data_IF_198234244264
#
_entry.id   IF_198234244264
#
_cell.length_a   1.000
_cell.length_b   1.000
_cell.length_c   1.000
_cell.angle_alpha   90.00
_cell.angle_beta   90.00
_cell.angle_gamma   90.00
#
_symmetry.space_group_name_H-M   'P 1'
#
loop_
_entity.id
_entity.type
_entity.pdbx_description
1 polymer ?
#
# COMPACT_ATOMS: atom_id res chain seq x y z
N UNK A 1 1.19 -1.22 26.67
CA UNK A 1 1.49 -0.60 25.15
C UNK A 1 0.14 0.02 24.43
N UNK A 2 -0.22 0.94 23.45
CA UNK A 2 -1.25 1.16 22.52
C UNK A 2 -1.58 0.41 21.36
N UNK A 3 -2.17 -0.11 21.26
CA UNK A 3 -2.48 -0.81 19.41
C UNK A 3 -2.36 0.54 18.83
N UNK A 4 -2.43 1.58 18.74
CA UNK A 4 -2.27 2.69 17.89
C UNK A 4 -0.61 2.66 17.81
N UNK A 5 0.15 2.53 18.72
CA UNK A 5 1.46 3.07 18.61
C UNK A 5 2.28 1.90 17.20
N UNK A 6 1.80 1.20 17.38
CA UNK A 6 2.25 -0.01 16.63
C UNK A 6 2.05 0.39 15.07
N UNK A 7 0.60 0.93 15.25
CA UNK A 7 0.39 1.10 13.93
C UNK A 7 0.45 2.60 13.69
N UNK A 8 1.15 3.49 14.14
CA UNK A 8 2.05 4.72 13.84
C UNK A 8 2.44 4.88 12.64
N UNK A 9 1.97 5.45 11.96
CA UNK A 9 2.46 6.23 10.37
C UNK A 9 3.30 6.54 10.19
N UNK A 10 4.82 6.11 11.42
CA UNK A 10 6.23 5.88 11.31
C UNK A 10 7.09 4.63 10.77
N UNK A 11 7.60 4.85 9.46
CA UNK A 11 8.70 3.42 9.06
C UNK A 11 7.43 2.85 8.02
N UNK A 12 8.02 1.58 7.95
CA UNK A 12 7.54 -0.08 6.99
C UNK A 12 5.90 -0.07 7.05
N UNK A 13 5.34 0.26 8.78
CA UNK A 13 4.39 -0.15 9.19
C UNK A 13 2.98 0.68 8.52
N UNK A 14 3.50 2.07 7.74
CA UNK A 14 2.89 2.94 6.82
C UNK A 14 2.79 2.33 6.03
N UNK A 15 3.86 1.86 5.21
CA UNK A 15 3.57 1.42 3.90
C UNK A 15 2.84 0.23 3.47
N UNK A 16 2.98 -0.65 4.62
CA UNK A 16 1.81 -1.90 4.31
C UNK A 16 0.71 -1.67 4.68
N UNK A 17 0.05 -0.47 5.24
CA UNK A 17 -0.84 0.11 5.58
C UNK A 17 -1.62 0.27 3.98
N UNK A 18 -0.89 1.09 3.59
CA UNK A 18 -0.85 2.01 2.36
C UNK A 18 -1.16 1.58 1.47
N UNK A 19 -0.46 0.42 1.16
CA UNK A 19 -0.42 -0.63 0.10
C UNK A 19 -1.79 -1.93 0.46
N UNK A 20 -2.52 -1.63 1.84
CA UNK A 20 -3.73 -2.39 1.88
C UNK A 20 -3.38 -4.02 2.76
N UNK A 21 -1.70 -4.40 2.93
CA UNK A 21 -1.80 -5.22 3.57
C UNK A 21 -2.66 -5.25 5.21
N UNK A 22 -2.49 -6.99 5.28
CA UNK A 22 -3.58 -7.13 6.63
C UNK A 22 -2.42 -7.74 7.25
N UNK A 23 -2.52 -6.67 8.68
CA UNK A 23 -1.52 -6.87 9.61
C UNK A 23 -2.47 -8.27 10.42
N UNK A 24 -1.45 -9.42 10.79
CA UNK A 24 -1.26 -10.61 11.47
C UNK A 24 -0.85 -10.51 12.63
N UNK A 25 -1.75 -11.07 13.77
CA UNK A 25 -1.57 -10.67 15.35
C UNK A 25 -1.15 -12.28 15.80
N UNK A 26 -0.56 -12.40 16.28
CA UNK A 26 -0.20 -14.14 17.19
C UNK A 26 -1.49 -14.35 18.81
N UNK A 27 -1.78 -13.64 19.07
CA UNK A 27 -2.77 -13.47 19.80
C UNK A 27 -3.97 -12.09 19.65
N UNK A 28 -5.02 -12.30 19.89
CA UNK A 28 -5.82 -11.23 20.05
C UNK A 28 -5.85 -10.02 20.82
N UNK A 29 -5.12 -10.68 21.93
CA UNK A 29 -4.60 -9.26 23.11
C UNK A 29 -2.65 -8.74 22.61
N UNK A 30 -2.46 -9.00 21.69
CA UNK A 30 -1.38 -8.42 21.20
C UNK A 30 -1.19 -7.28 20.78
N UNK A 31 -0.32 -6.33 21.28
CA UNK A 31 -0.11 -5.07 21.23
C UNK A 31 -0.09 -4.75 19.64
N UNK A 32 1.13 -5.18 18.45
CA UNK A 32 1.57 -4.85 17.95
C UNK A 32 1.24 -6.42 16.67
N UNK A 33 1.01 -6.06 15.01
CA UNK A 33 1.17 -7.15 14.81
C UNK A 33 2.66 -7.84 14.17
N UNK A 34 2.49 -8.94 14.53
CA UNK A 34 3.53 -9.98 14.27
C UNK A 34 4.27 -9.93 12.74
N UNK A 35 3.58 -9.96 11.48
CA UNK A 35 4.08 -9.82 10.41
C UNK A 35 2.82 -8.94 9.21
N UNK A 36 2.31 -8.67 8.18
CA UNK A 36 1.25 -8.26 7.32
C UNK A 36 1.27 -9.49 6.42
N UNK A 37 0.07 -9.74 6.17
CA UNK A 37 -0.39 -10.71 4.82
C UNK A 37 0.06 -9.33 3.67
N UNK A 38 0.47 -9.52 2.78
CA UNK A 38 0.40 -8.88 1.12
C UNK A 38 0.11 -9.86 0.45
N UNK A 39 -0.56 -10.85 0.47
CA UNK A 39 -1.01 -11.87 -0.60
C UNK A 39 -1.28 -11.02 -1.65
N UNK A 40 -2.17 -10.17 -1.68
CA UNK A 40 -3.66 -9.59 -2.31
C UNK A 40 -2.29 -8.88 -3.62
N UNK A 41 -1.27 -8.17 -3.04
CA UNK A 41 -0.03 -7.71 -3.39
C UNK A 41 0.29 -8.81 -4.87
N UNK A 42 0.56 -9.63 -4.56
CA UNK A 42 1.20 -10.90 -5.70
C UNK A 42 -0.09 -11.39 -6.54
N UNK A 43 -1.26 -11.23 -6.39
CA UNK A 43 -2.18 -11.11 -7.57
C UNK A 43 -2.70 -10.08 -7.99
N UNK A 44 -1.67 -8.72 -8.22
CA UNK A 44 -1.96 -7.45 -9.03
C UNK A 44 -1.39 -7.44 -10.32
N UNK A 45 -1.78 -7.14 -11.47
CA UNK A 45 -1.72 -7.18 -12.64
C UNK A 45 -0.15 -6.11 -12.36
N UNK A 46 0.62 -6.62 -13.02
CA UNK A 46 2.25 -5.95 -13.69
C UNK A 46 1.83 -4.91 -14.94
N UNK A 47 0.82 -4.94 -14.83
CA UNK A 47 0.33 -3.89 -16.18
C UNK A 47 -0.10 -2.62 -15.56
N UNK A 48 -0.59 -2.41 -14.71
CA UNK A 48 -1.64 -1.61 -13.89
C UNK A 48 -0.67 -0.88 -12.53
N UNK A 49 -1.31 0.23 -12.39
CA UNK A 49 -1.00 0.84 -11.05
C UNK A 49 -1.73 1.09 -10.03
N UNK A 50 -0.96 1.15 -8.98
CA UNK A 50 -1.81 0.92 -7.72
C UNK A 50 -1.63 2.04 -6.69
N UNK A 51 -2.51 3.09 -6.99
CA UNK A 51 -2.22 4.55 -6.22
C UNK A 51 -3.29 4.91 -5.35
N UNK A 52 -3.39 5.50 -4.01
CA UNK A 52 -4.44 5.77 -3.55
C UNK A 52 -5.44 5.30 -3.00
N UNK A 53 -5.66 3.68 -3.32
CA UNK A 53 -6.69 2.32 -3.41
C UNK A 53 -7.64 1.96 -4.23
N UNK A 54 -7.11 2.73 -5.56
CA UNK A 54 -7.22 2.64 -7.13
C UNK A 54 -6.51 2.40 -7.82
N UNK A 55 -7.21 1.53 -8.65
CA UNK A 55 -6.45 0.67 -9.91
C UNK A 55 -6.24 1.57 -11.11
N UNK A 56 -4.82 2.34 -12.09
CA UNK A 56 -5.04 2.68 -13.02
C UNK A 56 -4.43 2.15 -13.82
N UNK A 57 -4.61 2.04 -15.14
CA UNK A 57 -4.26 1.28 -16.54
C UNK A 57 -2.78 1.93 -16.95
N UNK A 58 -2.00 1.64 -17.76
CA UNK A 58 -0.93 2.05 -18.72
C UNK A 58 -0.98 3.38 -19.18
N UNK A 59 -0.75 4.26 -18.82
CA UNK A 59 -0.37 5.87 -19.69
C UNK A 59 -1.32 6.48 -18.55
N UNK A 60 -2.55 5.72 -17.58
CA UNK A 60 -3.83 6.80 -17.34
C UNK A 60 -2.65 7.95 -16.25
N UNK A 61 -3.54 8.73 -16.15
CA UNK A 61 -3.28 10.17 -14.93
C UNK A 61 -4.68 9.52 -13.73
N UNK A 62 -3.17 9.76 -12.63
CA UNK A 62 -4.26 9.94 -11.56
C UNK A 62 -4.95 10.97 -11.48
N UNK A 63 -6.19 10.67 -10.73
CA UNK A 63 -7.07 11.86 -10.85
C UNK A 63 -6.62 13.01 -9.89
N UNK A 64 -7.09 13.99 -10.09
CA UNK A 64 -6.46 15.18 -9.15
C UNK A 64 -7.12 15.40 -7.50
N UNK A 65 -8.25 14.07 -7.77
CA UNK A 65 -8.92 14.05 -6.02
C UNK A 65 -7.77 13.57 -5.48
N UNK A 66 -6.92 12.14 -5.81
CA UNK A 66 -6.30 11.15 -5.30
C UNK A 66 -5.39 11.94 -5.15
N UNK A 67 -4.75 12.84 -6.10
CA UNK A 67 -3.49 13.28 -5.22
C UNK A 67 -3.33 14.19 -4.58
N UNK A 68 -4.33 14.53 -3.49
CA UNK A 68 -3.57 15.42 -2.19
C UNK A 68 -2.98 16.56 -2.25
N UNK A 69 -3.15 16.99 -3.24
CA UNK A 69 -1.55 18.18 -3.50
C UNK A 69 -0.09 17.71 -3.77
N UNK A 70 0.19 16.64 -5.01
CA UNK A 70 0.96 15.86 -5.39
C UNK A 70 0.74 16.48 -7.25
N UNK A 71 2.10 16.03 -7.70
CA UNK A 71 2.74 16.96 -9.18
C UNK A 71 1.33 15.85 -9.83
N UNK A 72 1.14 15.92 -11.28
CA UNK A 72 0.59 15.17 -12.20
C UNK A 72 1.36 13.72 -12.21
N UNK A 73 0.79 12.84 -11.75
CA UNK A 73 1.42 11.20 -12.17
C UNK A 73 0.32 10.56 -12.98
N UNK A 74 1.47 10.21 -13.84
CA UNK A 74 1.02 9.27 -14.76
C UNK A 74 1.79 7.82 -14.85
N UNK A 75 0.42 6.82 -14.85
CA UNK A 75 0.84 5.09 -14.38
C UNK A 75 1.84 4.87 -15.73
N UNK A 76 3.45 4.39 -15.02
CA UNK A 76 4.10 3.83 -16.17
C UNK A 76 4.27 2.66 -15.80
N UNK A 77 4.49 1.62 -16.53
CA UNK A 77 5.27 0.13 -15.82
C UNK A 77 6.67 0.05 -15.46
N UNK A 78 6.76 -0.19 -14.34
CA UNK A 78 7.97 -0.87 -13.54
C UNK A 78 8.85 -1.23 -14.67
N UNK A 79 10.68 -0.70 -14.37
CA UNK A 79 11.30 -1.78 -15.05
C UNK A 79 11.10 -2.62 -14.93
N UNK A 80 10.99 -4.18 -15.79
CA UNK A 80 11.72 -5.15 -16.01
C UNK A 80 12.51 -5.74 -14.99
N UNK A 81 12.31 -6.03 -13.86
CA UNK A 81 13.72 -6.74 -13.47
C UNK A 81 14.26 -7.55 -14.81
N UNK A 82 14.99 -7.57 -14.84
CA UNK A 82 15.56 -8.35 -15.68
C UNK A 82 16.72 -9.46 -15.66
#
# INVERSE_FOLDING_TARGET
CRKDDCLTSKGPVKLYRDIHCKPVFRTFDDCCPMKYDCSHIEKRSFNKCYAFGKEYSRNEEVSFEDRRCGPPCICRQGPKEV
#
